data_IF_021225666986
#
_entry.id   IF_021225666986
#
_cell.length_a   1.000
_cell.length_b   1.000
_cell.length_c   1.000
_cell.angle_alpha   90.00
_cell.angle_beta   90.00
_cell.angle_gamma   90.00
#
_symmetry.space_group_name_H-M   'P 1'
#
loop_
_entity.id
_entity.type
_entity.pdbx_description
1 polymer ?
#
# COMPACT_ATOMS: atom_id res chain seq x y z
N UNK A 1 -0.67 -4.98 19.91
CA UNK A 1 0.84 -4.87 20.14
C UNK A 1 1.04 -4.36 21.79
N UNK A 2 2.20 -5.09 21.63
CA UNK A 2 2.37 -4.90 23.76
C UNK A 2 3.65 -3.59 24.07
N UNK A 3 3.19 -2.78 24.56
CA UNK A 3 4.23 -1.81 24.94
C UNK A 3 4.61 -1.72 26.54
N UNK A 4 5.83 -1.19 26.42
CA UNK A 4 6.30 -0.93 27.95
C UNK A 4 6.10 0.58 28.36
N UNK A 5 5.49 0.56 29.40
CA UNK A 5 5.23 1.87 30.09
C UNK A 5 6.45 1.55 31.53
N UNK A 6 6.92 2.80 31.87
CA UNK A 6 7.71 2.77 33.20
C UNK A 6 6.76 3.06 34.19
N UNK A 7 6.96 2.27 35.42
CA UNK A 7 5.76 2.14 36.67
C UNK A 7 5.89 3.36 37.47
N UNK A 8 7.27 4.07 37.20
CA UNK A 8 7.63 5.44 38.21
C UNK A 8 7.49 6.58 37.29
N UNK A 9 6.13 7.38 37.77
CA UNK A 9 5.76 8.24 36.79
C UNK A 9 6.55 9.54 37.99
N UNK A 10 7.44 10.14 37.72
CA UNK A 10 8.05 11.26 38.33
C UNK A 10 7.46 12.68 38.13
N UNK A 11 6.79 12.86 37.15
CA UNK A 11 5.98 13.89 37.19
C UNK A 11 4.78 14.05 36.24
N UNK A 12 4.11 12.77 36.88
CA UNK A 12 2.62 12.91 35.93
C UNK A 12 2.55 12.63 34.55
N UNK A 13 3.54 12.70 33.81
CA UNK A 13 3.11 12.26 32.32
C UNK A 13 3.96 10.78 31.98
N UNK A 14 2.53 10.14 31.75
CA UNK A 14 3.37 8.19 31.21
C UNK A 14 3.13 8.40 30.25
N UNK A 15 4.34 7.50 29.94
CA UNK A 15 5.32 7.03 28.79
C UNK A 15 4.96 6.14 28.34
N UNK A 16 4.17 5.64 27.26
CA UNK A 16 4.43 4.46 27.04
C UNK A 16 5.80 3.78 25.54
N UNK A 17 6.66 2.99 25.53
CA UNK A 17 7.28 2.45 24.42
C UNK A 17 6.69 1.32 23.95
N UNK A 18 7.68 1.34 22.83
CA UNK A 18 8.03 0.28 22.09
C UNK A 18 9.27 -0.88 23.05
N UNK A 19 9.01 -2.15 23.05
CA UNK A 19 10.06 -3.58 23.07
C UNK A 19 11.53 -2.88 22.64
N UNK A 20 11.22 -2.30 21.40
CA UNK A 20 12.89 -1.88 21.14
C UNK A 20 13.63 -0.93 21.54
N UNK A 21 12.44 0.15 21.92
CA UNK A 21 12.97 1.55 22.51
C UNK A 21 14.76 1.80 22.77
N UNK A 22 15.38 2.83 22.32
CA UNK A 22 16.21 3.19 23.33
C UNK A 22 16.25 3.28 24.91
N UNK A 23 15.11 4.24 25.44
CA UNK A 23 14.45 3.99 26.20
C UNK A 23 13.79 3.16 27.36
N UNK A 24 13.29 2.25 27.04
CA UNK A 24 13.39 1.12 27.40
C UNK A 24 15.00 0.11 27.86
N UNK A 25 15.79 0.61 27.28
CA UNK A 25 16.98 -0.52 27.65
C UNK A 25 17.43 0.51 28.57
N UNK A 26 17.27 1.27 28.78
CA UNK A 26 17.46 2.71 29.90
C UNK A 26 17.05 2.40 31.54
N UNK A 27 15.63 1.98 30.90
CA UNK A 27 14.73 1.39 31.95
C UNK A 27 15.41 0.55 33.23
N UNK A 28 15.25 0.46 34.64
CA UNK A 28 15.57 -0.56 35.67
C UNK A 28 13.98 -1.55 35.11
N UNK A 29 14.76 -2.66 34.95
CA UNK A 29 13.76 -4.36 34.73
C UNK A 29 12.52 -4.33 35.14
N UNK A 30 12.83 -3.89 36.80
CA UNK A 30 11.26 -4.00 37.65
C UNK A 30 10.83 -2.70 37.52
N UNK A 31 11.15 -1.96 37.20
CA UNK A 31 9.97 -0.56 36.71
C UNK A 31 9.27 -0.46 35.13
N UNK A 32 9.42 -1.75 34.89
CA UNK A 32 9.02 -1.61 33.42
C UNK A 32 7.57 -2.71 33.17
N UNK A 33 6.61 -2.15 32.51
CA UNK A 33 5.26 -2.93 33.01
C UNK A 33 4.86 -2.85 30.98
N UNK A 34 4.80 -3.94 30.97
CA UNK A 34 3.99 -4.22 29.56
C UNK A 34 2.35 -4.32 29.20
N UNK A 35 1.81 -3.91 28.98
CA UNK A 35 0.49 -3.41 28.23
C UNK A 35 0.35 -3.31 27.28
N UNK A 36 -1.33 -4.22 26.94
CA UNK A 36 -1.17 -3.59 24.83
C UNK A 36 -1.30 -2.01 24.79
N UNK A 37 -1.38 -1.37 24.00
CA UNK A 37 -1.54 0.00 23.50
C UNK A 37 -2.59 0.77 23.81
N UNK A 38 -3.61 0.03 23.60
CA UNK A 38 -4.54 -0.09 23.84
C UNK A 38 -5.31 0.85 25.46
N UNK A 39 -4.80 -0.20 26.16
CA UNK A 39 -4.86 -0.18 27.51
C UNK A 39 -3.99 1.02 27.98
N UNK A 40 -2.57 1.12 27.38
CA UNK A 40 -2.04 2.40 28.05
C UNK A 40 -2.35 3.41 27.35
N UNK A 41 -2.76 4.03 26.10
CA UNK A 41 -3.69 4.70 26.04
C UNK A 41 -5.15 4.92 27.06
N UNK A 42 -5.73 3.87 27.24
CA UNK A 42 -7.11 4.47 28.12
C UNK A 42 -6.55 5.07 29.47
N UNK A 43 -4.83 4.48 29.88
CA UNK A 43 -4.44 4.59 31.63
C UNK A 43 -3.58 5.66 31.24
N UNK A 44 -4.08 6.82 29.95
CA UNK A 44 -3.67 8.23 29.53
C UNK A 44 -2.03 8.13 29.51
N UNK A 45 -1.75 7.69 28.70
CA UNK A 45 -0.23 7.10 28.51
C UNK A 45 0.13 7.80 27.16
N UNK A 46 1.02 8.69 26.94
CA UNK A 46 1.54 8.97 25.66
C UNK A 46 2.20 8.29 25.04
N UNK A 47 2.31 8.76 23.88
CA UNK A 47 3.54 7.67 23.32
C UNK A 47 4.78 8.18 23.07
N UNK A 48 5.95 7.79 23.07
CA UNK A 48 7.42 8.24 23.25
C UNK A 48 7.75 9.19 21.42
N UNK A 49 7.58 10.03 21.82
CA UNK A 49 8.00 10.54 20.61
C UNK A 49 8.69 9.99 19.22
N UNK A 50 9.66 8.76 19.90
CA UNK A 50 10.57 7.77 19.18
C UNK A 50 10.08 6.57 18.76
N UNK A 51 8.79 6.31 19.62
CA UNK A 51 8.17 5.11 18.87
C UNK A 51 6.81 5.11 18.12
N UNK A 52 6.18 6.71 17.91
CA UNK A 52 5.42 7.07 17.38
C UNK A 52 5.60 7.03 15.95
N UNK A 53 4.81 6.66 15.23
CA UNK A 53 4.67 6.78 13.58
C UNK A 53 5.48 5.96 12.91
N UNK A 54 5.72 6.47 11.60
CA UNK A 54 6.00 5.25 10.92
C UNK A 54 7.62 4.93 11.30
N UNK A 55 8.53 6.03 12.09
CA UNK A 55 9.70 6.35 12.69
C UNK A 55 10.06 4.81 13.47
N UNK A 56 8.92 4.58 14.32
CA UNK A 56 8.70 3.65 15.42
C UNK A 56 9.07 2.43 14.67
N UNK A 57 8.42 1.74 14.09
CA UNK A 57 7.44 0.83 13.09
C UNK A 57 9.43 0.46 12.44
N UNK A 58 9.78 1.11 11.78
CA UNK A 58 11.29 1.23 11.25
C UNK A 58 12.24 0.76 11.51
N UNK A 59 12.16 0.58 13.46
CA UNK A 59 13.41 0.29 13.98
C UNK A 59 13.37 -0.94 13.93
N UNK A 60 12.22 -1.87 14.33
CA UNK A 60 12.51 -3.38 14.48
C UNK A 60 12.62 -3.77 13.10
N UNK A 61 14.09 -3.98 12.90
CA UNK A 61 14.50 -4.86 12.00
C UNK A 61 14.20 -5.81 11.31
N UNK A 62 13.97 -7.23 12.23
CA UNK A 62 13.62 -8.32 12.02
C UNK A 62 12.79 -8.43 11.30
N UNK A 63 11.30 -7.56 11.80
CA UNK A 63 10.38 -7.50 11.26
C UNK A 63 10.30 -7.26 10.17
N UNK A 64 10.72 -6.11 9.61
CA UNK A 64 11.06 -5.53 8.27
C UNK A 64 11.81 -6.64 7.45
N UNK A 65 12.22 -7.09 7.72
CA UNK A 65 13.36 -8.54 7.13
C UNK A 65 12.32 -9.46 6.64
N UNK A 66 12.07 -9.60 7.60
CA UNK A 66 10.75 -10.71 7.60
C UNK A 66 9.47 -10.48 6.61
N UNK A 67 9.11 -8.91 6.87
CA UNK A 67 8.30 -8.92 6.01
C UNK A 67 8.54 -8.79 3.98
N UNK A 68 10.26 -8.38 4.01
CA UNK A 68 10.63 -7.63 3.08
C UNK A 68 10.91 -9.56 2.19
N UNK A 69 11.25 -10.33 2.94
CA UNK A 69 11.45 -12.38 2.33
C UNK A 69 9.79 -12.63 2.15
N UNK A 70 8.99 -12.72 3.52
CA UNK A 70 7.71 -13.13 3.17
C UNK A 70 7.20 -12.64 1.87
N UNK A 71 6.85 -11.15 1.93
CA UNK A 71 5.94 -10.74 0.67
C UNK A 71 7.06 -10.20 -0.14
N UNK A 72 7.72 -10.48 -0.60
CA UNK A 72 8.84 -10.30 -1.86
C UNK A 72 8.88 -8.46 -2.29
N UNK A 73 8.63 -7.99 -1.15
CA UNK A 73 8.87 -6.61 -1.25
C UNK A 73 10.31 -5.60 -1.15
N UNK A 74 10.43 -4.56 -1.45
CA UNK A 74 11.62 -3.61 -0.64
C UNK A 74 10.55 -2.80 0.03
N UNK A 75 11.46 -2.05 1.48
CA UNK A 75 10.74 -1.36 2.30
C UNK A 75 11.86 -0.37 2.25
N UNK A 76 11.54 0.91 1.61
CA UNK A 76 12.16 2.28 1.97
C UNK A 76 11.62 3.58 2.80
N UNK A 77 12.13 3.43 3.49
CA UNK A 77 11.52 4.43 4.67
C UNK A 77 12.25 6.01 4.85
N UNK A 78 11.26 6.99 4.05
CA UNK A 78 12.11 8.25 3.92
C UNK A 78 11.79 9.04 5.45
N UNK A 79 12.70 9.49 6.38
CA UNK A 79 12.42 9.91 7.57
C UNK A 79 12.12 11.53 7.26
N UNK A 80 12.47 12.28 6.48
CA UNK A 80 12.16 13.77 6.49
C UNK A 80 11.02 13.89 5.99
N UNK A 81 10.49 13.05 5.48
CA UNK A 81 8.33 13.32 5.01
C UNK A 81 7.53 11.92 6.07
N UNK A 82 8.29 10.93 7.07
CA UNK A 82 7.81 9.85 7.39
C UNK A 82 7.05 8.76 6.64
N UNK A 83 7.44 8.65 5.81
CA UNK A 83 6.77 7.60 4.81
C UNK A 83 7.36 6.49 4.42
N UNK A 84 7.03 5.93 4.53
CA UNK A 84 7.30 4.57 3.89
C UNK A 84 6.69 4.23 2.32
N UNK A 85 7.53 3.63 1.56
CA UNK A 85 7.82 3.12 0.65
C UNK A 85 7.76 1.71 0.47
N UNK A 86 6.66 0.53 -0.65
CA UNK A 86 7.00 -0.13 -0.66
C UNK A 86 7.03 -0.62 -2.16
N UNK A 87 8.20 -0.59 -2.37
CA UNK A 87 8.46 -1.16 -3.96
C UNK A 87 8.37 -2.81 -4.17
N UNK A 88 7.61 -2.88 -5.42
CA UNK A 88 7.44 -4.69 -5.53
C UNK A 88 7.82 -4.75 -7.22
N UNK A 89 7.45 -5.98 -7.32
CA UNK A 89 8.03 -5.80 -9.21
C UNK A 89 7.41 -5.19 -10.09
N UNK A 90 5.71 -4.92 -9.42
CA UNK A 90 5.25 -4.47 -10.93
C UNK A 90 4.17 -3.41 -10.08
N UNK A 91 4.57 -2.85 -8.59
CA UNK A 91 4.33 -1.64 -8.06
C UNK A 91 4.73 -0.65 -7.19
N UNK A 92 4.48 0.29 -7.17
CA UNK A 92 5.59 0.92 -6.10
C UNK A 92 3.85 2.01 -5.15
N UNK A 93 3.95 1.51 -3.43
CA UNK A 93 3.15 2.28 -2.81
C UNK A 93 3.70 2.80 -1.57
N UNK A 94 2.78 3.94 -1.42
CA UNK A 94 3.16 4.75 -0.49
C UNK A 94 2.32 4.45 0.74
N UNK A 95 2.95 4.53 2.11
CA UNK A 95 2.12 4.55 2.99
C UNK A 95 2.45 5.93 4.02
N UNK A 96 1.47 6.02 4.55
CA UNK A 96 1.73 7.69 5.77
C UNK A 96 0.71 7.22 6.91
N UNK A 97 1.25 8.18 8.23
CA UNK A 97 0.69 7.33 9.37
C UNK A 97 -0.48 8.91 9.69
N UNK A 98 -1.55 8.74 9.90
CA UNK A 98 -2.33 9.90 10.48
C UNK A 98 -2.75 9.85 11.27
N UNK A 99 -3.03 10.81 12.40
CA UNK A 99 -3.30 11.02 13.39
C UNK A 99 -1.87 10.45 14.14
N UNK A 100 -1.22 10.79 15.09
CA UNK A 100 -0.36 10.72 15.84
C UNK A 100 0.41 9.50 15.96
N UNK A 101 -0.08 8.87 14.95
CA UNK A 101 0.82 7.45 15.31
C UNK A 101 -0.50 5.67 15.33
N UNK A 102 -1.63 6.50 14.47
CA UNK A 102 -2.63 5.28 15.12
C UNK A 102 -3.11 4.75 13.92
N UNK A 103 -3.18 5.22 12.94
CA UNK A 103 -3.60 4.89 11.54
C UNK A 103 -3.05 5.05 10.01
N UNK A 104 -2.69 4.03 9.61
CA UNK A 104 -2.16 3.94 7.95
C UNK A 104 -2.59 4.01 6.88
N UNK A 105 -2.15 4.94 6.11
CA UNK A 105 -3.08 5.47 4.71
C UNK A 105 -1.83 4.84 3.70
N UNK A 106 -2.70 3.73 3.12
CA UNK A 106 -1.94 3.58 1.49
C UNK A 106 -2.23 3.99 0.28
N UNK A 107 -1.08 4.27 -0.62
CA UNK A 107 -1.67 4.89 -1.58
C UNK A 107 -1.18 4.25 -2.82
N UNK A 108 -1.59 4.71 -4.05
CA UNK A 108 -0.65 3.40 -5.43
C UNK A 108 -0.11 4.53 -6.12
N UNK A 109 0.82 4.18 -6.90
CA UNK A 109 1.19 5.03 -8.20
C UNK A 109 1.11 4.08 -9.65
N UNK A 110 0.58 5.20 -10.42
CA UNK A 110 0.15 4.45 -11.47
C UNK A 110 0.85 3.86 -12.22
N UNK A 111 2.32 4.37 -12.56
CA UNK A 111 3.71 3.85 -13.21
C UNK A 111 4.45 3.84 -12.65
N UNK A 112 4.88 2.88 -13.15
CA UNK A 112 6.18 1.82 -12.33
C UNK A 112 6.95 1.04 -13.16
N UNK A 113 8.51 0.95 -12.67
CA UNK A 113 9.12 -0.04 -13.07
C UNK A 113 10.17 -0.44 -12.04
N UNK A 114 10.30 -1.86 -12.26
CA UNK A 114 10.91 -2.63 -11.42
C UNK A 114 12.62 -2.10 -11.28
N UNK A 115 13.11 -1.70 -11.91
CA UNK A 115 14.38 -1.08 -12.16
C UNK A 115 14.44 0.48 -11.55
N UNK A 116 12.99 1.31 -11.56
CA UNK A 116 13.22 2.88 -10.68
C UNK A 116 13.82 3.21 -9.80
N UNK A 117 14.66 3.88 -9.19
CA UNK A 117 15.56 4.39 -8.12
C UNK A 117 14.41 4.87 -7.46
N UNK A 118 15.03 5.04 -6.25
CA UNK A 118 13.67 5.41 -5.14
C UNK A 118 13.37 6.76 -5.01
N UNK A 119 14.78 7.59 -5.47
CA UNK A 119 14.22 8.98 -6.32
C UNK A 119 13.56 9.53 -7.26
N UNK A 120 13.02 8.56 -8.24
CA UNK A 120 12.33 8.78 -9.02
C UNK A 120 10.88 8.01 -8.67
N UNK A 121 11.29 7.47 -7.68
CA UNK A 121 9.46 6.59 -7.16
C UNK A 121 8.78 7.50 -6.41
N UNK A 122 9.76 8.36 -5.71
CA UNK A 122 8.70 9.38 -5.05
C UNK A 122 8.58 10.10 -5.67
N UNK A 123 9.32 10.98 -6.45
CA UNK A 123 8.46 12.00 -7.26
C UNK A 123 7.03 11.97 -7.93
N UNK A 124 6.96 10.48 -8.09
CA UNK A 124 5.29 10.58 -8.97
C UNK A 124 3.89 10.67 -8.63
N UNK A 125 2.79 10.45 -9.62
CA UNK A 125 1.69 10.43 -8.52
C UNK A 125 1.16 9.46 -8.02
N UNK A 126 0.66 9.40 -6.90
CA UNK A 126 0.45 8.09 -5.86
C UNK A 126 -1.16 9.26 -5.33
N UNK A 127 -2.48 7.99 -5.84
CA UNK A 127 -3.39 8.35 -5.27
C UNK A 127 -4.06 7.28 -4.24
N UNK A 128 -4.75 8.07 -3.60
CA UNK A 128 -5.49 7.24 -2.59
C UNK A 128 -6.15 5.87 -3.06
N UNK A 129 -5.44 4.44 -2.32
CA UNK A 129 -6.19 3.23 -2.13
C UNK A 129 -7.61 3.12 -1.58
N UNK A 130 -8.36 3.73 -2.75
CA UNK A 130 -10.24 3.46 -1.80
C UNK A 130 -11.00 3.38 -1.31
N UNK A 131 -10.24 1.07 -1.79
CA UNK A 131 -11.02 0.52 -1.31
C UNK A 131 -10.58 -0.16 0.22
N UNK A 132 -9.29 0.40 0.10
CA UNK A 132 -8.66 0.26 1.59
C UNK A 132 -8.49 1.23 2.58
N UNK A 133 -9.44 0.94 3.63
CA UNK A 133 -9.72 1.76 5.18
C UNK A 133 -8.41 1.96 5.82
N UNK A 134 -8.49 3.38 6.39
CA UNK A 134 -7.15 3.41 7.33
C UNK A 134 -7.21 2.20 8.11
N UNK A 135 -5.74 1.66 8.47
CA UNK A 135 -5.16 0.37 9.09
C UNK A 135 -4.34 0.88 10.42
N UNK A 136 -4.75 -0.38 11.01
CA UNK A 136 -4.29 0.64 12.34
C UNK A 136 -2.33 -0.81 12.28
N UNK A 137 -2.73 -1.57 11.25
CA UNK A 137 -1.19 -2.57 11.16
C UNK A 137 -0.87 -2.49 10.06
N UNK A 138 0.75 -2.05 9.50
CA UNK A 138 1.23 -2.49 8.79
C UNK A 138 1.08 -3.44 7.80
N UNK A 139 1.48 -4.48 8.42
CA UNK A 139 1.35 -5.95 7.96
C UNK A 139 0.23 -6.06 7.49
N UNK A 140 -0.84 -5.43 7.66
CA UNK A 140 -2.47 -5.58 6.97
C UNK A 140 -2.16 -5.08 5.66
N UNK A 141 -1.54 -3.71 5.48
CA UNK A 141 -1.19 -2.99 4.37
C UNK A 141 -0.16 -4.03 3.45
N UNK A 142 1.08 -4.26 3.93
CA UNK A 142 2.33 -5.61 3.60
C UNK A 142 1.27 -6.11 2.56
N UNK A 143 0.40 -7.15 3.34
CA UNK A 143 -0.37 -8.42 2.90
C UNK A 143 -1.39 -7.83 1.77
N UNK A 144 -1.83 -6.87 2.01
CA UNK A 144 -3.12 -6.41 0.68
C UNK A 144 -2.15 -6.39 -0.35
N UNK A 145 -0.81 -5.68 -0.37
CA UNK A 145 0.22 -5.09 -1.69
C UNK A 145 0.52 -6.59 -2.30
N UNK A 146 0.97 -7.54 -1.56
CA UNK A 146 1.09 -8.56 -2.19
C UNK A 146 -0.26 -9.26 -2.57
N UNK A 147 -1.01 -9.47 -2.23
CA UNK A 147 -2.10 -10.25 -2.42
C UNK A 147 -2.89 -8.98 -3.79
N UNK A 148 -2.67 -7.86 -3.86
CA UNK A 148 -3.47 -7.25 -5.16
C UNK A 148 -2.40 -8.12 -6.05
N UNK A 149 -0.80 -7.62 -5.88
CA UNK A 149 0.04 -8.05 -6.85
C UNK A 149 -0.23 -9.44 -7.77
N UNK A 150 -0.25 -10.40 -6.66
CA UNK A 150 -0.73 -11.52 -6.76
C UNK A 150 -1.70 -11.73 -8.34
N UNK A 151 -3.06 -11.04 -7.95
CA UNK A 151 -4.65 -10.71 -8.55
C UNK A 151 -4.33 -10.03 -9.88
N UNK A 152 -2.69 -8.99 -9.60
CA UNK A 152 -2.82 -8.43 -11.00
C UNK A 152 -2.44 -9.31 -12.05
N UNK A 153 -1.21 -9.92 -11.76
CA UNK A 153 -0.43 -11.23 -12.86
C UNK A 153 -1.48 -12.03 -13.18
N UNK A 154 -2.67 -12.73 -12.26
CA UNK A 154 -3.06 -13.85 -12.83
C UNK A 154 -4.36 -13.21 -13.92
N UNK A 155 -4.61 -11.91 -13.56
CA UNK A 155 -5.23 -11.05 -14.97
C UNK A 155 -4.96 -10.89 -16.20
N UNK A 156 -3.43 -10.42 -15.53
CA UNK A 156 -2.47 -10.38 -16.63
C UNK A 156 -2.23 -11.51 -17.93
N UNK A 157 -2.16 -12.65 -17.01
CA UNK A 157 -1.98 -14.16 -18.20
C UNK A 157 -3.09 -14.61 -18.15
N UNK A 158 -4.34 -14.73 -17.31
CA UNK A 158 -5.86 -15.16 -17.52
C UNK A 158 -6.65 -14.78 -16.24
N UNK A 159 -7.91 -13.71 -16.68
CA UNK A 159 -8.07 -13.14 -15.37
C UNK A 159 -9.30 -14.49 -14.87
N UNK A 160 -9.20 -15.39 -15.84
CA UNK A 160 -10.59 -16.13 -15.82
C UNK A 160 -9.62 -17.11 -14.34
N UNK A 161 -8.76 -17.34 -14.11
CA UNK A 161 -8.01 -17.77 -13.43
C UNK A 161 -8.03 -17.14 -11.90
N UNK A 162 -8.68 -16.16 -11.70
CA UNK A 162 -8.66 -15.42 -10.50
C UNK A 162 -9.51 -16.23 -9.42
N UNK A 163 -9.29 -16.81 -8.11
CA UNK A 163 -10.45 -17.54 -7.61
C UNK A 163 -11.74 -16.72 -7.63
N UNK A 164 -12.69 -17.21 -7.32
CA UNK A 164 -14.74 -17.06 -6.92
C UNK A 164 -14.79 -17.37 -5.85
N UNK A 165 -14.26 -18.06 -4.96
CA UNK A 165 -15.50 -18.75 -3.90
C UNK A 165 -15.97 -18.08 -2.85
N UNK A 166 -15.50 -17.15 -2.70
CA UNK A 166 -16.19 -15.68 -1.51
C UNK A 166 -16.80 -14.34 -2.60
N UNK A 167 -17.43 -14.09 -1.69
CA UNK A 167 -18.33 -12.64 -2.38
C UNK A 167 -17.73 -11.70 -2.75
N UNK A 168 -16.19 -11.64 -2.67
CA UNK A 168 -15.17 -10.79 -2.81
C UNK A 168 -14.53 -10.82 -4.16
N UNK A 169 -14.29 -12.36 -3.88
CA UNK A 169 -13.47 -12.69 -5.21
C UNK A 169 -14.18 -12.69 -6.17
N UNK A 170 -15.55 -13.19 -6.48
CA UNK A 170 -16.66 -13.42 -7.19
C UNK A 170 -17.13 -11.44 -7.69
N UNK A 171 -16.79 -10.55 -6.75
CA UNK A 171 -17.21 -9.17 -7.11
C UNK A 171 -15.68 -8.99 -8.17
N UNK A 172 -14.72 -9.02 -7.78
CA UNK A 172 -13.28 -8.80 -8.73
C UNK A 172 -13.02 -9.51 -9.63
N UNK A 173 -13.33 -10.71 -9.77
CA UNK A 173 -13.61 -11.22 -11.15
C UNK A 173 -14.29 -10.79 -11.62
N UNK A 174 -15.73 -9.90 -11.99
CA UNK A 174 -16.78 -9.73 -12.73
C UNK A 174 -16.30 -7.84 -12.86
N UNK A 175 -15.38 -7.94 -12.02
CA UNK A 175 -14.72 -6.45 -12.69
C UNK A 175 -13.51 -6.51 -13.66
N UNK A 176 -12.69 -7.35 -13.46
CA UNK A 176 -11.94 -7.81 -14.18
C UNK A 176 -12.67 -8.30 -15.99
N UNK A 177 -13.04 -8.73 -15.80
CA UNK A 177 -13.72 -9.49 -16.83
C UNK A 177 -14.42 -7.87 -17.43
N UNK A 178 -15.38 -7.82 -16.93
CA UNK A 178 -16.04 -6.12 -17.75
C UNK A 178 -14.95 -5.33 -18.34
N UNK A 179 -13.79 -5.38 -17.63
CA UNK A 179 -12.38 -4.63 -17.61
C UNK A 179 -11.70 -5.21 -19.43
N UNK A 180 -12.02 -6.26 -18.95
CA UNK A 180 -11.61 -7.32 -20.63
C UNK A 180 -12.88 -6.47 -21.61
N UNK A 181 -13.88 -7.18 -21.41
CA UNK A 181 -15.11 -6.96 -22.53
C UNK A 181 -15.10 -5.16 -23.06
N UNK A 182 -14.98 -4.48 -22.11
CA UNK A 182 -14.48 -2.65 -22.74
C UNK A 182 -13.26 -2.91 -22.96
N UNK A 183 -12.10 -3.47 -22.93
CA UNK A 183 -11.24 -2.80 -23.83
C UNK A 183 -11.30 -3.93 -25.49
N UNK A 184 -11.77 -5.04 -25.55
CA UNK A 184 -12.60 -5.65 -26.68
C UNK A 184 -13.17 -5.34 -27.56
N UNK A 185 -14.31 -4.36 -26.75
CA UNK A 185 -15.32 -3.42 -27.54
C UNK A 185 -14.60 -2.39 -28.08
N UNK A 186 -13.54 -1.87 -27.45
CA UNK A 186 -12.77 -0.67 -27.70
C UNK A 186 -11.76 -1.11 -29.05
N UNK A 187 -11.31 -1.99 -28.94
CA UNK A 187 -10.15 -2.43 -30.05
C UNK A 187 -11.10 -2.42 -31.01
N UNK A 188 -12.03 -3.78 -30.51
CA UNK A 188 -13.11 -3.53 -32.17
C UNK A 188 -13.52 -2.56 -33.00
N UNK A 189 -14.09 -1.37 -32.19
CA UNK A 189 -14.19 -0.18 -32.72
C UNK A 189 -12.76 0.53 -33.49
N UNK A 190 -11.61 0.37 -32.63
CA UNK A 190 -10.89 1.36 -33.77
C UNK A 190 -10.37 0.54 -34.76
N UNK A 191 -10.48 -0.73 -34.75
CA UNK A 191 -10.42 -1.81 -35.86
C UNK A 191 -11.23 -1.48 -37.33
N UNK A 192 -13.08 -1.13 -36.76
CA UNK A 192 -13.66 -0.50 -37.94
C UNK A 192 -13.21 0.87 -38.28
N UNK A 193 -12.35 1.68 -37.23
CA UNK A 193 -12.35 2.97 -37.96
C UNK A 193 -10.95 3.31 -38.18
N UNK A 194 -10.44 2.10 -38.49
CA UNK A 194 -8.69 1.81 -39.04
C UNK A 194 -9.40 1.03 -40.42
N UNK A 195 -9.85 0.17 -40.55
CA UNK A 195 -10.43 -0.53 -41.87
C UNK A 195 -11.64 0.81 -42.50
N UNK A 196 -12.40 1.40 -42.02
CA UNK A 196 -12.67 2.87 -42.88
C UNK A 196 -11.89 4.06 -43.18
N UNK A 197 -10.90 4.38 -42.25
CA UNK A 197 -9.66 4.81 -43.02
C UNK A 197 -9.38 4.35 -44.14
N UNK A 198 -8.44 3.24 -43.99
CA UNK A 198 -8.28 3.12 -45.08
C UNK A 198 -8.75 2.65 -46.49
N UNK A 199 -9.98 2.57 -46.67
CA UNK A 199 -11.20 2.41 -47.56
C UNK A 199 -11.31 3.81 -48.29
N UNK A 200 -11.08 5.01 -47.35
CA UNK A 200 -11.67 6.70 -47.39
C UNK A 200 -10.14 6.90 -48.35
N UNK A 201 -8.57 6.27 -47.76
CA UNK A 201 -7.74 6.27 -48.43
C UNK A 201 -7.23 6.15 -49.70
N UNK A 202 -7.93 4.56 -50.47
CA UNK A 202 -7.86 3.98 -51.31
C UNK A 202 -9.15 4.38 -52.38
N UNK A 203 -10.30 4.97 -51.87
CA UNK A 203 -11.22 5.69 -52.78
C UNK A 203 -11.65 6.97 -52.41
N UNK A 204 -10.85 8.45 -52.82
CA UNK A 204 -11.42 9.59 -52.60
C UNK A 204 -12.63 9.90 -52.55
N UNK A 205 -13.46 8.96 -53.77
CA UNK A 205 -15.14 9.14 -53.88
C UNK A 205 -15.76 8.84 -52.89
N UNK A 206 -15.82 7.94 -51.78
CA UNK A 206 -16.08 7.41 -50.27
C UNK A 206 -16.11 8.32 -49.58
N UNK A 207 -14.43 9.13 -49.55
CA UNK A 207 -14.35 9.87 -48.47
C UNK A 207 -15.45 11.28 -48.44
N UNK A 208 -15.67 11.32 -49.68
CA UNK A 208 -16.52 12.62 -49.65
C UNK A 208 -17.93 12.47 -49.38
N UNK A 209 -18.72 10.82 -49.42
CA UNK A 209 -19.54 10.69 -48.98
C UNK A 209 -19.92 9.86 -47.81
N UNK A 210 -18.67 9.86 -46.90
CA UNK A 210 -18.42 9.58 -45.02
C UNK A 210 -19.06 10.98 -44.45
N UNK A 211 -18.45 12.28 -44.59
CA UNK A 211 -18.95 13.25 -44.62
C UNK A 211 -20.43 13.71 -44.52
N UNK A 212 -21.69 13.60 -44.49
CA UNK A 212 -22.71 13.91 -44.14
C UNK A 212 -23.81 13.46 -43.05
#
# INVERSE_FOLDING_TARGET
MNVIVSMISVEGKKVYHRPDCVYVKRMKPQNRMSLSRKQAVEQGCRCCRCCGGLRGEMRETAQILAWQRDYRVSLDYVKKTDTLYVRTRIGCWKIFCQRDGALYLLFHRNTYSNSMPLEQAIQGDYHRQGDVKPAESLLKLIRYIADHDKAILIIRDDYRKLPQSTKRQKKYYRQAERRVKRLEQRQSRQRMEDLFREIEEKDPEMRRLAFC
#
